data_IF_675771844969
#
_entry.id   IF_675771844969
#
_cell.length_a   1.000
_cell.length_b   1.000
_cell.length_c   1.000
_cell.angle_alpha   90.00
_cell.angle_beta   90.00
_cell.angle_gamma   90.00
#
_symmetry.space_group_name_H-M   'P 1'
#
loop_
_entity.id
_entity.type
_entity.pdbx_description
1 polymer ?
#
# COMPACT_ATOMS: atom_id res chain seq x y z
N UNK A 1 2.99 -15.29 -37.98
CA UNK A 1 1.82 -15.96 -38.54
C UNK A 1 0.41 -15.47 -37.61
N UNK A 2 0.12 -14.46 -38.13
CA UNK A 2 -0.88 -13.33 -37.90
C UNK A 2 -2.46 -14.19 -37.98
N UNK A 3 -2.81 -14.87 -36.62
CA UNK A 3 -4.31 -15.86 -37.04
C UNK A 3 -5.66 -14.62 -37.23
N UNK A 4 -5.87 -14.25 -38.52
CA UNK A 4 -6.86 -13.58 -38.79
C UNK A 4 -8.40 -14.36 -37.76
N UNK A 5 -8.57 -14.03 -37.08
CA UNK A 5 -9.91 -14.02 -36.42
C UNK A 5 -11.45 -13.96 -36.72
N UNK A 6 -12.26 -14.69 -36.92
CA UNK A 6 -13.84 -14.28 -37.38
C UNK A 6 -13.93 -13.01 -37.27
N UNK A 7 -14.09 -12.12 -37.82
CA UNK A 7 -14.51 -10.25 -37.86
C UNK A 7 -16.02 -9.82 -37.97
N UNK A 8 -16.41 -11.05 -38.07
CA UNK A 8 -18.20 -10.62 -38.06
C UNK A 8 -19.36 -11.04 -37.35
N UNK A 9 -19.42 -11.55 -36.01
CA UNK A 9 -20.42 -12.00 -35.50
C UNK A 9 -19.95 -11.94 -33.98
N UNK A 10 -18.90 -11.98 -33.55
CA UNK A 10 -18.57 -11.91 -32.20
C UNK A 10 -18.09 -10.26 -31.75
N UNK A 11 -19.10 -9.71 -32.46
CA UNK A 11 -18.50 -8.05 -32.31
C UNK A 11 -19.76 -7.46 -31.15
N UNK A 12 -20.88 -7.86 -31.60
CA UNK A 12 -21.89 -7.32 -30.64
C UNK A 12 -22.09 -7.71 -28.87
N UNK A 13 -21.55 -8.88 -29.10
CA UNK A 13 -21.54 -9.26 -27.38
C UNK A 13 -20.76 -8.31 -26.71
N UNK A 14 -19.23 -7.89 -27.47
CA UNK A 14 -18.29 -6.95 -26.74
C UNK A 14 -18.99 -5.52 -26.76
N UNK A 15 -19.42 -4.99 -27.37
CA UNK A 15 -20.38 -3.70 -27.62
C UNK A 15 -21.03 -3.44 -26.22
N UNK A 16 -22.08 -4.59 -26.55
CA UNK A 16 -22.71 -4.94 -25.34
C UNK A 16 -22.59 -4.95 -23.65
N UNK A 17 -21.19 -5.69 -23.58
CA UNK A 17 -20.29 -5.40 -22.29
C UNK A 17 -19.70 -4.32 -22.40
N UNK A 18 -19.40 -3.10 -23.01
CA UNK A 18 -18.85 -2.13 -23.01
C UNK A 18 -19.38 -0.93 -22.51
N UNK A 19 -21.03 -0.76 -23.31
CA UNK A 19 -22.40 -0.39 -22.47
C UNK A 19 -22.80 -0.51 -20.98
N UNK A 20 -22.73 -1.70 -20.79
CA UNK A 20 -22.82 -2.32 -18.93
C UNK A 20 -21.70 -1.92 -18.51
N UNK A 21 -20.44 -1.57 -18.54
CA UNK A 21 -19.53 -1.41 -17.71
C UNK A 21 -19.76 0.46 -17.77
N UNK A 22 -20.14 1.10 -18.75
CA UNK A 22 -19.98 2.28 -19.03
C UNK A 22 -20.94 2.89 -17.93
N UNK A 23 -22.31 2.59 -18.22
CA UNK A 23 -23.23 2.12 -17.34
C UNK A 23 -23.25 2.17 -15.70
N UNK A 24 -22.33 1.10 -15.95
CA UNK A 24 -22.23 0.48 -13.97
C UNK A 24 -21.33 1.37 -13.57
N UNK A 25 -20.18 1.85 -13.97
CA UNK A 25 -19.40 3.11 -13.75
C UNK A 25 -19.69 4.61 -13.28
N UNK A 26 -20.94 4.85 -14.60
CA UNK A 26 -21.90 6.17 -14.46
C UNK A 26 -22.55 6.27 -13.38
N UNK A 27 -23.43 5.21 -12.84
CA UNK A 27 -24.12 4.76 -11.80
C UNK A 27 -23.26 4.73 -10.34
N UNK A 28 -22.63 4.23 -10.15
CA UNK A 28 -21.16 4.64 -9.04
C UNK A 28 -20.70 5.70 -9.04
N UNK A 29 -20.24 6.65 -9.77
CA UNK A 29 -20.04 7.83 -10.20
C UNK A 29 -21.10 8.44 -9.22
N UNK A 30 -22.13 8.65 -9.94
CA UNK A 30 -23.36 9.25 -9.27
C UNK A 30 -23.88 9.29 -8.05
N UNK A 31 -23.93 7.76 -7.52
CA UNK A 31 -23.83 7.77 -6.04
C UNK A 31 -22.73 8.39 -5.01
N UNK A 32 -21.31 8.50 -5.82
CA UNK A 32 -20.49 8.98 -4.86
C UNK A 32 -20.46 10.87 -5.20
N UNK A 33 -20.86 11.04 -6.34
CA UNK A 33 -21.09 12.36 -6.31
C UNK A 33 -22.13 12.50 -5.80
N UNK A 34 -23.50 12.38 -5.72
CA UNK A 34 -24.53 12.33 -4.29
C UNK A 34 -24.14 12.82 -3.10
N UNK A 35 -22.99 11.28 -2.62
CA UNK A 35 -22.50 11.42 -1.27
C UNK A 35 -21.58 12.13 -1.11
N UNK A 36 -20.90 12.89 -2.13
CA UNK A 36 -20.44 13.70 -1.76
C UNK A 36 -21.02 15.42 -1.82
N UNK A 37 -21.78 15.93 -2.47
CA UNK A 37 -22.62 16.86 -1.87
C UNK A 37 -23.75 16.89 -0.91
N UNK A 38 -23.82 15.92 -0.40
CA UNK A 38 -24.05 15.83 0.92
C UNK A 38 -22.95 15.44 2.02
N UNK A 39 -22.17 15.69 2.10
CA UNK A 39 -20.66 15.62 2.69
C UNK A 39 -20.75 14.29 3.47
N UNK A 40 -21.52 13.44 3.34
CA UNK A 40 -21.85 11.81 3.70
C UNK A 40 -20.40 10.99 3.15
N UNK A 41 -19.72 11.04 2.20
CA UNK A 41 -18.67 10.65 1.76
C UNK A 41 -18.35 9.36 2.57
N UNK A 42 -17.63 9.89 3.06
CA UNK A 42 -16.94 8.72 4.44
C UNK A 42 -17.76 7.52 4.74
N UNK A 43 -19.04 8.18 5.14
CA UNK A 43 -20.08 7.17 5.61
C UNK A 43 -20.08 6.03 4.70
N UNK A 44 -20.60 6.62 3.49
CA UNK A 44 -21.69 5.31 2.61
C UNK A 44 -20.23 5.15 1.65
N UNK A 45 -19.13 5.51 1.51
CA UNK A 45 -18.18 4.80 0.68
C UNK A 45 -17.92 3.33 0.45
N UNK A 46 -17.61 2.94 1.59
CA UNK A 46 -17.85 1.40 2.41
C UNK A 46 -19.07 0.63 1.60
N UNK A 47 -20.08 1.23 1.93
CA UNK A 47 -21.46 0.88 1.40
C UNK A 47 -21.12 0.81 0.02
N UNK A 48 -20.50 1.92 -1.13
CA UNK A 48 -20.83 1.52 -2.51
C UNK A 48 -19.94 0.94 -3.02
N UNK A 49 -18.69 0.93 -2.09
CA UNK A 49 -17.59 -0.18 -2.94
C UNK A 49 -18.13 -1.65 -2.24
N UNK A 50 -18.57 -1.78 -1.43
CA UNK A 50 -19.16 -3.17 -1.31
C UNK A 50 -20.18 -3.70 -2.41
N UNK A 51 -21.04 -2.64 -3.09
CA UNK A 51 -21.68 -2.80 -4.41
C UNK A 51 -20.73 -2.95 -5.76
N UNK A 52 -20.06 -2.09 -5.32
CA UNK A 52 -19.04 -1.75 -6.60
C UNK A 52 -18.22 -3.58 -7.03
N UNK A 53 -17.88 -3.92 -6.05
CA UNK A 53 -17.13 -5.64 -6.39
C UNK A 53 -17.98 -6.46 -6.16
N UNK A 54 -19.52 -6.32 -5.99
CA UNK A 54 -20.23 -6.89 -6.31
C UNK A 54 -21.12 -6.95 -8.02
N UNK A 55 -20.94 -5.76 -8.44
CA UNK A 55 -20.86 -5.24 -10.03
C UNK A 55 -19.58 -6.04 -10.77
N UNK A 56 -18.56 -5.48 -10.13
CA UNK A 56 -17.28 -6.35 -10.79
C UNK A 56 -17.31 -7.68 -11.24
N UNK A 57 -18.00 -8.45 -9.95
CA UNK A 57 -17.82 -10.31 -10.04
C UNK A 57 -18.70 -10.73 -11.60
N UNK A 58 -20.08 -9.41 -11.37
CA UNK A 58 -21.56 -9.79 -12.45
C UNK A 58 -20.61 -9.60 -13.94
N UNK A 59 -19.70 -8.32 -13.78
CA UNK A 59 -19.02 -7.58 -15.53
C UNK A 59 -18.42 -8.69 -15.53
N UNK A 60 -17.25 -9.45 -15.04
CA UNK A 60 -16.40 -10.79 -15.34
C UNK A 60 -17.23 -11.57 -15.38
N UNK A 61 -18.54 -12.32 -14.82
CA UNK A 61 -19.19 -13.59 -15.28
C UNK A 61 -19.67 -12.91 -16.86
N UNK A 62 -20.70 -11.95 -16.82
CA UNK A 62 -20.69 -11.50 -18.74
C UNK A 62 -19.50 -11.77 -19.51
N UNK A 63 -18.43 -11.00 -19.04
CA UNK A 63 -17.67 -11.15 -19.94
C UNK A 63 -16.79 -12.56 -20.60
N UNK A 64 -16.54 -13.45 -19.20
CA UNK A 64 -16.76 -14.48 -19.27
C UNK A 64 -17.29 -15.45 -20.58
N UNK A 65 -18.69 -15.26 -20.41
CA UNK A 65 -19.65 -15.88 -21.15
C UNK A 65 -20.19 -15.48 -22.52
N UNK A 66 -19.50 -13.33 -23.04
CA UNK A 66 -19.46 -13.21 -24.29
C UNK A 66 -18.10 -13.79 -25.41
N UNK A 67 -17.17 -14.49 -24.03
CA UNK A 67 -16.38 -15.39 -25.32
C UNK A 67 -15.19 -14.10 -25.11
N UNK A 68 -14.88 -13.59 -24.19
CA UNK A 68 -13.82 -13.32 -23.46
C UNK A 68 -12.26 -13.66 -23.68
N UNK A 69 -11.61 -14.19 -24.14
CA UNK A 69 -10.61 -14.81 -24.30
C UNK A 69 -9.48 -13.85 -25.88
N UNK A 70 -9.64 -13.19 -26.54
CA UNK A 70 -8.75 -12.39 -26.93
C UNK A 70 -8.30 -11.22 -27.25
N UNK A 71 -9.27 -10.15 -26.92
CA UNK A 71 -9.23 -8.60 -27.23
C UNK A 71 -8.62 -7.75 -25.80
N UNK A 72 -8.04 -8.74 -25.05
CA UNK A 72 -8.60 -7.41 -23.78
C UNK A 72 -7.97 -6.46 -22.98
N UNK A 73 -6.75 -6.17 -23.92
CA UNK A 73 -5.93 -4.96 -23.72
C UNK A 73 -6.88 -3.58 -24.51
N UNK A 74 -7.82 -3.92 -25.09
CA UNK A 74 -8.21 -2.39 -25.83
C UNK A 74 -9.68 -2.09 -24.76
N UNK A 75 -10.47 -2.66 -24.22
CA UNK A 75 -10.75 -1.92 -22.95
C UNK A 75 -10.44 -1.15 -21.88
N UNK A 76 -9.42 -1.13 -21.59
CA UNK A 76 -8.66 -0.63 -20.60
C UNK A 76 -8.37 0.75 -21.89
N UNK A 77 -7.28 0.37 -22.66
CA UNK A 77 -6.66 1.43 -23.52
C UNK A 77 -7.50 2.25 -24.04
N UNK A 78 -9.31 2.13 -24.78
CA UNK A 78 -10.16 2.54 -24.77
C UNK A 78 -10.91 3.46 -23.86
N UNK A 79 -10.86 3.01 -22.63
CA UNK A 79 -11.22 4.03 -21.12
C UNK A 79 -10.28 5.22 -21.53
N UNK A 80 -9.13 4.59 -21.66
CA UNK A 80 -8.02 6.12 -21.08
C UNK A 80 -7.70 6.96 -22.66
N UNK A 81 -8.42 6.74 -24.02
CA UNK A 81 -8.24 7.33 -24.93
C UNK A 81 -9.34 8.16 -25.17
N UNK A 82 -10.39 8.64 -24.03
CA UNK A 82 -11.28 9.56 -23.85
C UNK A 82 -12.13 9.67 -25.00
N UNK A 83 -12.66 8.86 -25.76
CA UNK A 83 -13.70 8.51 -26.99
C UNK A 83 -14.42 7.83 -26.25
N UNK A 84 -14.62 7.79 -25.08
CA UNK A 84 -15.89 7.19 -24.02
C UNK A 84 -16.59 8.47 -23.36
N UNK A 85 -18.22 9.13 -24.00
CA UNK A 85 -18.70 10.36 -22.98
C UNK A 85 -18.63 9.60 -21.75
N UNK A 86 -18.25 10.27 -20.85
CA UNK A 86 -18.80 10.14 -19.59
C UNK A 86 -19.79 11.37 -18.96
N UNK A 87 -20.68 10.98 -18.25
CA UNK A 87 -21.87 11.73 -17.06
C UNK A 87 -21.24 12.68 -16.64
N UNK A 88 -20.21 11.69 -15.65
CA UNK A 88 -19.88 11.59 -14.39
C UNK A 88 -18.42 12.22 -14.40
N UNK A 89 -17.63 12.88 -13.48
CA UNK A 89 -16.35 13.00 -13.64
C UNK A 89 -15.64 12.39 -13.11
N UNK A 90 -15.94 11.03 -12.45
CA UNK A 90 -15.76 10.18 -11.65
C UNK A 90 -15.91 8.85 -12.17
N UNK A 91 -16.53 8.82 -13.27
CA UNK A 91 -17.25 8.15 -14.44
C UNK A 91 -15.79 7.05 -15.03
N UNK A 92 -14.61 8.01 -15.68
CA UNK A 92 -13.67 7.30 -16.49
C UNK A 92 -12.88 6.71 -15.57
N UNK A 93 -12.43 6.91 -13.86
CA UNK A 93 -11.70 6.02 -13.18
C UNK A 93 -12.24 4.95 -12.71
N UNK A 94 -13.66 5.07 -12.13
CA UNK A 94 -14.36 3.64 -11.76
C UNK A 94 -14.40 3.00 -13.03
N UNK A 95 -14.56 3.49 -14.57
CA UNK A 95 -14.81 2.35 -15.55
C UNK A 95 -13.32 1.67 -15.49
N UNK A 96 -12.63 2.45 -15.38
CA UNK A 96 -11.16 2.10 -15.96
C UNK A 96 -10.46 0.90 -14.50
N UNK A 97 -10.91 1.20 -13.54
CA UNK A 97 -11.10 -0.02 -12.24
C UNK A 97 -11.53 -0.97 -12.30
N UNK A 98 -13.23 -1.14 -13.10
CA UNK A 98 -13.99 -2.04 -13.60
C UNK A 98 -13.56 -3.05 -14.78
N UNK A 99 -12.78 -2.24 -15.47
CA UNK A 99 -12.44 -2.67 -17.01
C UNK A 99 -10.80 -3.52 -16.30
N UNK A 100 -10.22 -2.97 -15.37
CA UNK A 100 -8.38 -3.64 -15.06
C UNK A 100 -9.11 -4.92 -13.94
N UNK A 101 -10.18 -4.55 -13.18
CA UNK A 101 -10.82 -5.74 -12.55
C UNK A 101 -11.06 -7.05 -13.80
N UNK A 102 -11.64 -6.73 -14.52
CA UNK A 102 -12.25 -7.61 -15.32
C UNK A 102 -11.25 -8.54 -16.19
N UNK A 103 -10.39 -7.51 -16.83
CA UNK A 103 -9.19 -7.78 -17.43
C UNK A 103 -8.17 -9.05 -16.44
N UNK A 104 -7.38 -7.95 -15.34
CA UNK A 104 -6.75 -9.41 -14.44
C UNK A 104 -7.32 -10.28 -13.84
N UNK A 105 -8.94 -10.93 -14.17
CA UNK A 105 -9.64 -11.81 -13.56
C UNK A 105 -9.93 -12.61 -14.64
N UNK A 106 -9.99 -12.01 -16.08
CA UNK A 106 -10.89 -12.54 -17.11
C UNK A 106 -10.21 -13.88 -17.92
N UNK A 107 -8.47 -13.67 -17.85
CA UNK A 107 -8.17 -14.67 -18.93
C UNK A 107 -7.13 -15.75 -17.91
N UNK A 108 -7.11 -16.60 -18.58
CA UNK A 108 -6.83 -17.78 -17.80
C UNK A 108 -4.81 -17.52 -18.03
N UNK A 109 -4.56 -16.97 -18.92
CA UNK A 109 -3.32 -16.86 -19.45
C UNK A 109 -2.57 -14.86 -19.72
N UNK A 110 -3.04 -14.06 -18.86
CA UNK A 110 -1.89 -12.93 -18.75
C UNK A 110 -0.43 -13.17 -19.00
N UNK A 111 -0.08 -12.01 -19.85
CA UNK A 111 1.33 -12.54 -20.08
C UNK A 111 1.91 -12.03 -18.80
N UNK A 112 2.73 -11.50 -18.54
CA UNK A 112 3.54 -10.89 -17.52
C UNK A 112 4.00 -9.09 -18.01
N UNK A 113 4.40 -8.97 -19.40
CA UNK A 113 4.22 -7.68 -19.75
C UNK A 113 2.45 -7.18 -19.68
N UNK A 114 1.37 -7.70 -19.98
CA UNK A 114 0.09 -7.07 -19.64
C UNK A 114 -0.26 -7.12 -18.18
N UNK A 115 0.22 -8.10 -17.59
CA UNK A 115 0.30 -7.71 -15.71
C UNK A 115 0.64 -6.57 -15.57
N UNK A 116 1.62 -6.28 -16.16
CA UNK A 116 2.67 -4.91 -15.60
C UNK A 116 1.82 -4.13 -16.03
N UNK A 117 1.24 -3.74 -17.20
CA UNK A 117 1.09 -2.75 -17.81
C UNK A 117 -0.63 -2.68 -16.90
N UNK A 118 -1.40 -4.04 -16.64
CA UNK A 118 -3.07 -3.49 -15.80
C UNK A 118 -2.27 -3.38 -14.58
N UNK A 119 -1.88 -3.86 -13.85
CA UNK A 119 -0.75 -3.50 -12.37
C UNK A 119 -0.58 -1.64 -12.44
N UNK A 120 -0.15 -0.92 -13.59
CA UNK A 120 0.29 0.33 -13.85
C UNK A 120 -1.15 1.00 -13.96
N UNK A 121 -2.07 0.71 -14.38
CA UNK A 121 -3.25 1.24 -14.73
C UNK A 121 -3.88 1.33 -13.41
N UNK A 122 -3.62 0.03 -12.58
CA UNK A 122 -4.67 0.00 -11.14
C UNK A 122 -3.82 1.25 -10.31
N UNK A 123 -2.42 1.13 -10.11
CA UNK A 123 -1.91 2.19 -9.79
C UNK A 123 -2.11 3.70 -10.24
N UNK A 124 -1.98 4.00 -11.22
CA UNK A 124 -2.83 5.41 -12.23
C UNK A 124 -4.23 5.34 -11.38
N UNK A 125 -5.07 5.09 -11.97
CA UNK A 125 -6.51 4.82 -11.10
C UNK A 125 -6.75 4.98 -9.62
N UNK A 126 -5.33 4.13 -8.72
CA UNK A 126 -6.00 4.07 -7.84
C UNK A 126 -5.38 5.72 -6.95
N UNK A 127 -4.01 6.24 -7.62
CA UNK A 127 -2.94 7.36 -7.48
C UNK A 127 -4.92 8.52 -7.18
N UNK A 128 -5.29 8.18 -8.45
CA UNK A 128 -6.51 8.95 -9.06
C UNK A 128 -7.76 9.56 -7.92
N UNK A 129 -8.11 8.45 -7.62
CA UNK A 129 -9.17 8.49 -7.04
C UNK A 129 -8.47 8.58 -5.08
N UNK A 130 -7.81 8.31 -5.09
CA UNK A 130 -6.91 8.81 -3.61
C UNK A 130 -7.30 10.49 -3.77
N UNK A 131 -6.29 11.41 -4.88
CA UNK A 131 -6.69 12.62 -4.89
C UNK A 131 -8.32 12.76 -5.18
N UNK A 132 -9.34 12.26 -5.59
CA UNK A 132 -10.49 12.73 -5.51
C UNK A 132 -11.26 12.18 -4.22
N UNK A 133 -10.42 11.81 -3.24
CA UNK A 133 -11.11 11.97 -1.83
C UNK A 133 -11.85 10.66 -1.60
N UNK A 134 -11.58 9.63 -2.27
CA UNK A 134 -12.16 7.76 -2.42
C UNK A 134 -11.13 7.22 -1.75
N UNK A 135 -10.47 7.00 -0.80
CA UNK A 135 -9.63 6.32 -0.28
C UNK A 135 -9.64 4.77 -0.05
N UNK A 136 -10.93 4.79 -0.20
CA UNK A 136 -11.09 3.24 0.20
C UNK A 136 -11.28 2.38 -1.68
N UNK A 137 -11.49 3.24 -2.38
CA UNK A 137 -11.98 2.24 -4.09
C UNK A 137 -10.26 2.48 -3.96
N UNK A 138 -9.43 3.53 -3.80
CA UNK A 138 -8.32 3.65 -3.92
C UNK A 138 -7.57 2.60 -3.26
N UNK A 139 -7.01 2.01 -2.20
CA UNK A 139 -6.91 1.42 -1.46
C UNK A 139 -7.65 -0.30 -2.28
N UNK A 140 -8.48 -0.71 -2.35
CA UNK A 140 -9.32 -1.74 -3.16
C UNK A 140 -8.22 -1.69 -4.51
N UNK A 141 -8.17 -0.34 -5.26
CA UNK A 141 -7.44 -0.66 -6.69
C UNK A 141 -5.65 -0.85 -6.14
N UNK A 142 -5.25 -0.70 -5.32
CA UNK A 142 -4.08 -0.75 -5.13
C UNK A 142 -3.55 -2.31 -4.93
N UNK A 143 -4.69 -2.49 -4.17
CA UNK A 143 -4.76 -3.97 -3.36
C UNK A 143 -4.97 -5.03 -4.57
N UNK A 144 -6.11 -4.45 -5.43
CA UNK A 144 -5.92 -5.94 -6.73
C UNK A 144 -4.37 -5.36 -7.45
N UNK A 145 -3.83 -4.27 -7.79
CA UNK A 145 -2.78 -4.33 -8.39
C UNK A 145 -1.50 -5.01 -8.03
N UNK A 146 -1.34 -5.11 -6.86
CA UNK A 146 -0.56 -5.83 -5.80
C UNK A 146 -0.89 -7.44 -5.60
N UNK A 147 -2.17 -7.73 -5.47
CA UNK A 147 -2.24 -9.41 -6.13
C UNK A 147 -1.99 -9.49 -7.41
N UNK A 148 -2.15 -8.83 -8.32
CA UNK A 148 -1.69 -9.32 -10.03
C UNK A 148 0.21 -9.00 -9.89
N UNK A 149 0.63 -8.10 -9.08
CA UNK A 149 2.50 -8.48 -9.46
C UNK A 149 2.78 -9.47 -8.70
N UNK A 150 1.90 -9.64 -7.40
CA UNK A 150 2.33 -11.14 -6.55
C UNK A 150 1.86 -12.31 -7.47
N UNK A 151 1.15 -12.12 -8.86
CA UNK A 151 1.09 -13.83 -9.25
C UNK A 151 2.19 -13.87 -10.57
N UNK A 152 2.86 -12.68 -10.40
CA UNK A 152 3.89 -12.86 -11.56
C UNK A 152 5.06 -12.90 -10.96
N UNK A 153 5.42 -12.73 -9.51
CA UNK A 153 6.35 -13.04 -9.09
C UNK A 153 7.30 -11.29 -9.26
N UNK A 154 6.39 -10.46 -9.47
CA UNK A 154 6.92 -9.04 -9.27
C UNK A 154 6.84 -8.39 -7.93
N UNK A 155 7.56 -8.93 -7.18
CA UNK A 155 7.97 -8.24 -5.48
C UNK A 155 8.02 -7.25 -5.16
N UNK A 156 8.55 -6.31 -6.47
CA UNK A 156 9.23 -4.45 -6.49
C UNK A 156 7.37 -3.77 -6.27
N UNK A 157 6.64 -4.36 -7.23
CA UNK A 157 5.75 -3.76 -7.47
C UNK A 157 4.01 -4.50 -6.87
N UNK A 158 4.51 -5.08 -6.27
CA UNK A 158 3.94 -6.25 -4.88
C UNK A 158 4.01 -5.30 -3.53
N UNK A 159 5.35 -4.77 -2.70
CA UNK A 159 5.76 -4.41 -1.81
C UNK A 159 5.23 -2.37 -1.97
N UNK A 160 5.47 -1.82 -3.39
CA UNK A 160 4.58 -0.65 -3.61
C UNK A 160 3.27 -0.66 -3.89
N UNK A 161 2.70 -1.11 -4.63
CA UNK A 161 0.88 -1.69 -4.08
C UNK A 161 0.79 -1.63 -2.67
N UNK A 162 1.34 -2.38 -1.64
CA UNK A 162 1.10 -2.57 -0.20
C UNK A 162 1.43 -1.56 0.28
N UNK A 163 2.23 -0.63 0.15
CA UNK A 163 2.45 0.70 0.75
C UNK A 163 1.38 1.66 0.43
N UNK A 164 1.01 1.98 -1.14
CA UNK A 164 -0.08 2.31 -1.65
C UNK A 164 -1.35 2.39 -1.04
N UNK A 165 -1.86 0.90 -0.65
CA UNK A 165 -2.69 0.63 -0.24
C UNK A 165 -3.07 0.96 1.20
N UNK A 166 -1.60 0.32 1.76
CA UNK A 166 -1.89 0.99 3.16
C UNK A 166 -1.83 2.38 3.75
N UNK A 167 -1.07 3.27 2.75
CA UNK A 167 -1.49 4.78 2.58
C UNK A 167 -2.83 5.29 2.63
N UNK A 168 -3.44 5.35 1.29
CA UNK A 168 -4.82 4.93 1.04
C UNK A 168 -5.93 4.89 2.03
N UNK A 169 -5.90 3.65 2.74
CA UNK A 169 -6.45 3.01 4.10
C UNK A 169 -6.16 4.03 5.40
N UNK A 170 -5.02 4.23 5.16
CA UNK A 170 -4.83 5.45 6.86
C UNK A 170 -5.82 7.17 6.50
N UNK A 171 -5.67 7.32 5.16
CA UNK A 171 -6.14 8.45 4.65
C UNK A 171 -7.78 8.08 5.26
N UNK A 172 -8.45 7.21 4.93
CA UNK A 172 -9.63 6.63 5.34
C UNK A 172 -9.91 6.52 7.23
N UNK A 173 -9.37 6.31 7.51
CA UNK A 173 -9.26 6.60 9.22
C UNK A 173 -9.69 7.99 9.66
N UNK A 174 -10.26 7.70 11.19
CA UNK A 174 -10.74 9.22 11.38
C UNK A 174 -9.47 9.97 11.92
N UNK A 175 -9.44 11.39 12.13
CA UNK A 175 -7.83 12.08 12.34
C UNK A 175 -7.64 12.04 13.92
N UNK A 176 -8.42 11.49 14.85
CA UNK A 176 -8.12 11.12 16.06
C UNK A 176 -8.02 9.64 16.68
N UNK A 177 -8.60 8.97 16.10
CA UNK A 177 -8.16 7.19 15.82
C UNK A 177 -6.61 7.01 16.52
N UNK A 178 -6.56 6.57 17.68
CA UNK A 178 -5.08 5.74 18.02
C UNK A 178 -4.66 5.02 16.64
N UNK A 179 -5.46 3.94 16.15
CA UNK A 179 -5.63 3.26 14.77
C UNK A 179 -4.47 4.21 14.02
N UNK A 180 -5.28 5.74 13.65
CA UNK A 180 -4.18 6.16 12.92
C UNK A 180 -2.60 6.54 13.09
N UNK A 181 -2.66 7.32 14.91
CA UNK A 181 -1.65 7.14 15.36
C UNK A 181 -0.29 5.77 15.56
N UNK A 182 -0.96 4.77 15.22
CA UNK A 182 -0.60 3.45 15.14
C UNK A 182 0.21 3.47 13.65
N UNK A 183 -0.71 3.58 12.97
CA UNK A 183 -0.80 3.51 11.72
C UNK A 183 0.58 4.33 11.02
N UNK A 184 0.75 5.90 11.50
CA UNK A 184 1.73 6.90 10.91
C UNK A 184 3.24 6.42 11.97
N UNK A 185 2.84 5.69 13.17
CA UNK A 185 4.10 5.40 13.73
C UNK A 185 4.71 3.68 13.22
N UNK A 186 3.50 2.75 12.58
CA UNK A 186 4.08 2.02 12.10
C UNK A 186 5.02 2.80 10.15
N UNK A 187 4.38 3.75 9.68
CA UNK A 187 4.44 4.43 7.83
C UNK A 187 6.17 4.89 8.86
N UNK A 188 6.35 5.12 9.60
CA UNK A 188 7.71 5.94 9.81
C UNK A 188 8.64 5.63 10.48
N UNK A 189 8.87 4.40 11.38
CA UNK A 189 9.66 3.35 11.69
C UNK A 189 9.78 2.66 10.43
N UNK A 190 8.87 1.77 10.26
CA UNK A 190 9.30 0.52 9.27
C UNK A 190 9.64 0.88 7.78
N UNK A 191 8.69 1.92 7.43
CA UNK A 191 8.14 2.11 6.19
C UNK A 191 7.65 1.36 5.86
N UNK A 192 6.52 1.49 4.79
CA UNK A 192 5.67 0.30 4.33
C UNK A 192 6.57 -0.80 3.25
N UNK A 193 6.48 -1.39 3.00
CA UNK A 193 7.38 -2.23 2.11
C UNK A 193 8.86 -2.97 2.78
N UNK A 194 8.49 -2.63 4.35
CA UNK A 194 9.68 -3.22 5.02
C UNK A 194 11.65 -3.03 4.68
N UNK A 195 11.63 -1.67 4.64
CA UNK A 195 12.95 -1.49 4.42
C UNK A 195 14.55 -1.48 5.51
N UNK A 196 14.58 -2.88 5.71
CA UNK A 196 15.33 -2.72 7.15
C UNK A 196 16.73 -1.57 6.64
N UNK A 197 16.75 -1.07 5.94
CA UNK A 197 17.58 0.19 5.81
C UNK A 197 17.17 1.44 6.61
N UNK A 198 16.21 1.42 6.70
CA UNK A 198 15.41 2.78 6.62
C UNK A 198 15.21 2.48 8.86
N UNK A 199 15.08 1.12 9.35
CA UNK A 199 15.36 0.75 10.31
C UNK A 199 16.78 0.83 10.78
N UNK A 200 17.38 0.41 10.18
CA UNK A 200 19.34 0.61 10.36
C UNK A 200 18.98 2.66 10.85
N UNK A 201 18.69 3.46 9.92
CA UNK A 201 18.62 4.89 10.03
C UNK A 201 17.91 5.21 11.38
N UNK A 202 17.22 4.49 11.42
CA UNK A 202 16.02 4.94 13.04
C UNK A 202 17.32 4.51 14.19
N UNK A 203 17.80 3.01 14.44
CA UNK A 203 18.52 2.54 15.65
C UNK A 203 20.20 3.85 15.35
N UNK A 204 20.68 4.21 14.38
CA UNK A 204 21.49 5.57 14.26
C UNK A 204 20.90 6.56 15.28
N UNK A 205 19.58 6.81 15.15
CA UNK A 205 19.10 8.24 15.80
C UNK A 205 18.87 7.77 16.99
N UNK A 206 18.36 6.61 17.27
CA UNK A 206 18.55 6.37 18.86
C UNK A 206 19.24 5.92 19.47
N UNK A 207 20.56 5.46 19.08
CA UNK A 207 22.20 5.74 19.63
C UNK A 207 22.39 7.40 19.80
N UNK A 208 21.99 7.97 18.38
CA UNK A 208 22.17 9.20 19.07
C UNK A 208 21.50 10.27 19.75
N UNK A 209 20.55 9.98 20.27
CA UNK A 209 19.27 10.17 21.13
C UNK A 209 20.28 9.95 22.47
N UNK A 210 20.22 8.79 22.91
CA UNK A 210 20.54 8.22 23.88
C UNK A 210 22.00 8.48 23.97
N UNK A 211 22.94 8.72 23.23
CA UNK A 211 24.11 9.79 23.47
C UNK A 211 23.62 11.11 24.15
N UNK A 212 22.80 11.98 23.08
CA UNK A 212 22.93 13.04 23.81
C UNK A 212 22.04 13.16 25.26
N UNK A 213 21.36 12.06 25.40
CA UNK A 213 20.76 12.50 26.84
C UNK A 213 21.93 11.45 27.93
N UNK A 214 22.42 10.74 28.01
CA UNK A 214 23.78 10.73 28.53
C UNK A 214 24.54 11.71 29.16
N UNK A 215 24.73 12.52 27.94
CA UNK A 215 25.65 13.70 27.92
C UNK A 215 24.87 15.05 28.57
N UNK A 216 23.82 15.11 28.76
CA UNK A 216 22.90 16.28 29.18
C UNK A 216 22.54 15.88 30.97
N UNK A 217 23.18 14.90 31.21
CA UNK A 217 23.16 14.09 32.50
C UNK A 217 24.50 15.20 33.54
N UNK A 218 24.05 15.09 34.58
CA UNK A 218 25.22 15.31 35.82
C UNK A 218 26.22 14.07 35.36
N UNK A 219 27.55 14.69 35.43
CA UNK A 219 28.57 13.18 35.11
C UNK A 219 28.93 13.02 36.58
N UNK A 220 28.38 11.90 37.35
CA UNK A 220 28.99 11.09 38.17
C UNK A 220 30.41 10.22 38.15
N UNK A 221 31.80 10.97 38.45
CA UNK A 221 32.89 10.25 38.83
C UNK A 221 33.85 10.36 37.61
N UNK A 222 33.37 12.06 36.91
CA UNK A 222 34.75 12.60 36.22
C UNK A 222 34.64 11.83 34.48
N UNK A 223 33.33 11.17 34.28
CA UNK A 223 33.78 11.01 32.37
C UNK A 223 33.69 11.26 31.40
N UNK A 224 34.59 11.08 30.71
CA UNK A 224 35.11 12.11 29.44
C UNK A 224 33.75 11.81 28.06
N UNK A 225 33.78 13.00 27.70
CA UNK A 225 32.31 12.87 26.70
C UNK A 225 32.62 11.31 25.56
N UNK A 226 34.11 11.24 25.37
CA UNK A 226 34.00 9.90 24.58
C UNK A 226 33.61 8.48 25.14
N UNK A 227 33.32 8.20 26.58
CA UNK A 227 33.25 6.90 27.42
C UNK A 227 31.64 7.33 27.79
N UNK A 228 30.56 8.56 27.50
CA UNK A 228 29.49 8.09 27.13
C UNK A 228 29.30 7.57 25.94
N UNK A 229 29.01 8.35 24.63
CA UNK A 229 29.37 7.87 23.89
C UNK A 229 29.99 6.55 23.58
N UNK A 230 30.80 5.63 23.78
CA UNK A 230 31.44 4.08 24.17
C UNK A 230 30.16 3.35 25.11
N UNK A 231 29.76 3.91 26.07
CA UNK A 231 28.91 3.74 26.88
C UNK A 231 27.14 3.34 26.23
N UNK A 232 27.00 4.09 25.51
CA UNK A 232 25.76 4.15 24.91
C UNK A 232 26.09 2.68 23.36
N UNK A 233 26.94 3.43 22.93
CA UNK A 233 26.77 2.32 21.66
C UNK A 233 27.27 1.16 21.98
N UNK A 234 27.99 0.67 23.26
CA UNK A 234 28.35 -0.45 23.58
C UNK A 234 26.46 -0.83 23.75
N UNK A 235 26.13 -0.52 24.86
CA UNK A 235 24.89 -0.81 25.63
C UNK A 235 23.77 -1.47 24.34
N UNK A 236 23.71 -0.41 23.92
CA UNK A 236 22.64 -0.58 22.53
C UNK A 236 23.75 -2.02 21.80
N UNK A 237 24.94 -2.46 22.03
CA UNK A 237 25.19 -3.37 20.96
C UNK A 237 25.41 -4.71 21.55
N UNK A 238 25.67 -4.33 22.62
CA UNK A 238 25.45 -5.48 23.85
C UNK A 238 25.20 -4.98 25.33
N UNK A 239 23.59 -5.44 25.69
CA UNK A 239 23.14 -4.90 26.95
C UNK A 239 24.17 -5.04 28.22
N UNK A 240 23.96 -4.28 28.99
CA UNK A 240 24.89 -3.95 29.99
C UNK A 240 24.29 -5.60 31.12
N UNK A 241 24.98 -6.11 31.29
CA UNK A 241 24.84 -7.48 32.51
C UNK A 241 24.33 -6.51 33.73
N UNK A 242 23.69 -7.50 34.46
CA UNK A 242 23.52 -6.91 36.39
C UNK A 242 24.32 -6.51 36.69
N UNK A 243 25.56 -7.11 36.35
CA UNK A 243 26.93 -6.85 37.09
C UNK A 243 27.67 -5.30 36.72
N UNK A 244 27.36 -5.06 35.32
CA UNK A 244 28.13 -3.63 34.94
C UNK A 244 27.14 -3.00 35.82
N UNK A 245 25.70 -2.76 35.43
CA UNK A 245 24.92 -1.76 36.78
C UNK A 245 25.00 -1.78 37.84
N UNK A 246 25.50 -2.85 38.68
CA UNK A 246 25.92 -2.09 40.26
C UNK A 246 26.86 -1.17 40.24
N UNK A 247 27.65 -0.95 39.12
CA UNK A 247 28.77 0.05 39.25
C UNK A 247 28.23 1.20 38.74
N UNK A 248 27.39 1.61 38.31
CA UNK A 248 26.56 2.80 37.51
C UNK A 248 25.60 2.76 38.44
N UNK A 249 26.04 4.59 39.65
CA UNK A 249 25.31 4.95 40.08
C UNK A 249 24.46 6.36 39.57
N UNK A 250 23.66 6.83 40.17
CA UNK A 250 22.67 8.25 39.76
C UNK A 250 22.01 8.08 38.44
N UNK A 251 21.72 9.16 38.00
CA UNK A 251 20.37 9.05 36.55
C UNK A 251 20.98 8.46 35.24
N UNK A 252 21.81 7.87 35.11
CA UNK A 252 22.48 7.06 33.88
C UNK A 252 21.59 5.90 33.73
N UNK A 253 21.53 4.78 35.11
CA UNK A 253 20.69 3.62 35.36
C UNK A 253 19.80 3.89 34.57
N UNK A 254 18.66 4.21 35.11
CA UNK A 254 17.59 4.08 34.29
C UNK A 254 17.38 4.47 32.64
N UNK A 255 18.18 5.14 32.38
CA UNK A 255 18.72 5.36 30.86
C UNK A 255 19.56 4.41 30.46
N UNK A 256 20.13 3.97 30.52
CA UNK A 256 20.46 2.81 30.33
C UNK A 256 20.12 1.20 29.93
N UNK A 257 19.20 0.86 31.01
CA UNK A 257 18.04 0.24 31.22
C UNK A 257 16.61 0.21 30.21
N UNK A 258 16.17 2.09 30.12
CA UNK A 258 15.61 2.13 28.83
C UNK A 258 16.09 2.03 27.85
N UNK A 259 17.29 2.32 27.18
CA UNK A 259 18.59 2.10 26.05
C UNK A 259 18.57 0.49 25.81
N UNK A 260 18.40 -0.56 26.77
CA UNK A 260 18.79 -1.83 26.80
C UNK A 260 17.57 -2.48 26.31
N UNK A 261 16.34 -1.86 26.48
CA UNK A 261 15.13 -2.87 25.93
C UNK A 261 14.78 -2.05 25.07
N UNK A 262 14.64 -1.06 24.24
CA UNK A 262 14.82 -0.06 23.32
C UNK A 262 15.73 -0.76 21.80
N UNK A 263 17.08 -1.32 22.55
CA UNK A 263 17.50 -1.58 21.42
C UNK A 263 17.53 -3.00 20.99
N UNK A 264 16.93 -3.96 22.26
CA UNK A 264 16.76 -5.34 22.18
C UNK A 264 15.19 -5.32 21.38
N UNK A 265 14.18 -4.59 21.20
CA UNK A 265 13.08 -4.62 20.48
C UNK A 265 13.39 -3.90 18.82
N UNK A 266 14.01 -3.14 18.70
CA UNK A 266 14.96 -2.61 17.34
C UNK A 266 15.63 -3.81 16.74
N UNK A 267 16.67 -4.17 17.18
CA UNK A 267 17.57 -5.16 17.24
C UNK A 267 16.80 -6.50 16.46
N UNK A 268 15.75 -6.98 17.29
CA UNK A 268 14.86 -7.71 17.12
C UNK A 268 14.45 -7.65 15.73
N UNK A 269 12.97 -6.93 15.88
CA UNK A 269 12.66 -6.49 14.72
C UNK A 269 13.85 -6.49 13.20
N UNK A 270 14.23 -5.53 13.33
CA UNK A 270 15.73 -5.78 11.75
C UNK A 270 16.19 -6.97 11.96
N UNK A 271 16.46 -7.55 12.72
CA UNK A 271 16.85 -8.80 12.24
C UNK A 271 15.49 -10.08 11.46
N UNK A 272 14.47 -9.84 12.01
CA UNK A 272 13.20 -10.67 11.87
C UNK A 272 12.89 -9.72 10.03
N UNK A 273 13.47 -8.53 9.59
CA UNK A 273 12.89 -7.38 8.48
C UNK A 273 14.21 -8.63 7.31
N UNK A 274 15.13 -8.41 7.79
CA UNK A 274 16.27 -8.74 7.14
C UNK A 274 16.22 -9.98 6.63
N UNK A 275 15.89 -10.98 7.78
CA UNK A 275 15.44 -12.33 7.37
C UNK A 275 14.38 -12.54 6.46
N UNK A 276 13.12 -11.94 6.70
CA UNK A 276 12.04 -11.55 5.45
C UNK A 276 12.25 -11.29 4.26
N UNK A 277 13.48 -10.09 4.17
CA UNK A 277 14.46 -10.16 2.82
C UNK A 277 14.87 -11.20 1.86
N UNK A 278 15.53 -11.76 3.11
CA UNK A 278 16.34 -12.57 2.70
C UNK A 278 15.80 -13.64 1.94
N UNK A 279 14.54 -14.33 2.22
CA UNK A 279 14.18 -15.48 2.19
C UNK A 279 13.25 -15.06 0.88
N UNK A 280 12.72 -13.95 0.74
CA UNK A 280 12.17 -13.20 -0.64
C UNK A 280 12.93 -13.23 -1.95
N UNK A 281 14.18 -13.56 -1.70
CA UNK A 281 15.80 -13.22 -2.89
C UNK A 281 16.17 -14.86 -3.57
#
# INVERSE_FOLDING_TARGET
MVIAGPAGEDAAPLETFKDSLVSAANAIAEELARAGRQGRLAEVEKGILERYVKRSKLARQRFIKAGGSASVMLALEEFHQADVEFEQVLAPEVAALLAAYVEANGQKWLSESDATIIGGSLETTGAALLAAGLPLFAENAFRQAGTLYRRFNDSSGEDRCKYLAAAAHRVSLPRWSGKRLLADLQAVLFGYGYRPLRLLVWILVLVAGFTVWLLALPRTGGANESEAFYVAVQNFVNPMGLGDVRLLSGPWKPVLEIETYTGDVFRNLFFVLLIRRLFRL
#
